data_IF_192260066116
#
_entry.id   IF_192260066116
#
_cell.length_a   1.000
_cell.length_b   1.000
_cell.length_c   1.000
_cell.angle_alpha   90.00
_cell.angle_beta   90.00
_cell.angle_gamma   90.00
#
_symmetry.space_group_name_H-M   'P 1'
#
loop_
_entity.id
_entity.type
_entity.pdbx_description
1 polymer ?
#
# COMPACT_ATOMS: atom_id res chain seq x y z
N UNK A 1 15.92 4.88 -1.93
CA UNK A 1 15.28 4.76 -1.53
C UNK A 1 13.68 5.14 -1.22
N UNK A 2 13.13 4.16 -1.24
CA UNK A 2 11.37 5.51 -1.11
C UNK A 2 11.08 5.09 0.34
N UNK A 3 9.87 6.03 0.45
CA UNK A 3 9.24 6.74 1.51
C UNK A 3 8.40 5.53 2.26
N UNK A 4 8.71 5.80 3.60
CA UNK A 4 7.53 4.79 4.16
C UNK A 4 6.40 5.81 4.80
N UNK A 5 5.23 5.55 4.16
CA UNK A 5 4.26 6.50 4.38
C UNK A 5 3.09 5.93 5.09
N UNK A 6 3.19 5.20 5.83
CA UNK A 6 2.60 3.96 6.85
C UNK A 6 3.02 2.65 7.63
N UNK A 7 3.23 2.81 9.17
CA UNK A 7 3.67 1.70 9.82
C UNK A 7 2.67 1.24 10.76
N UNK A 8 2.09 0.21 10.71
CA UNK A 8 1.21 -0.75 11.35
C UNK A 8 1.04 -1.81 11.73
N UNK A 9 1.54 -2.10 13.17
CA UNK A 9 2.03 -3.28 13.47
C UNK A 9 2.98 -3.99 13.18
N UNK A 10 3.09 -5.36 12.02
CA UNK A 10 4.08 -6.26 10.91
C UNK A 10 4.09 -4.93 10.21
N UNK A 11 3.08 -4.40 9.36
CA UNK A 11 3.14 -3.87 8.13
C UNK A 11 3.64 -2.85 8.19
N UNK A 12 4.46 -2.57 6.76
CA UNK A 12 4.95 -1.21 6.63
C UNK A 12 4.69 -1.06 5.29
N UNK A 13 4.02 0.12 5.03
CA UNK A 13 3.15 0.87 3.74
C UNK A 13 4.40 1.80 3.08
N UNK A 14 4.52 1.37 1.88
CA UNK A 14 5.81 2.48 1.00
C UNK A 14 4.98 2.54 -0.60
N UNK A 15 5.81 3.70 -1.13
CA UNK A 15 5.20 4.26 -2.33
C UNK A 15 6.95 4.42 -2.90
N UNK A 16 6.98 3.60 -4.42
CA UNK A 16 7.90 3.40 -5.01
C UNK A 16 8.10 4.81 -6.28
N UNK A 17 8.95 5.43 -5.75
CA UNK A 17 9.12 6.73 -6.80
C UNK A 17 9.07 6.28 -8.43
N UNK A 18 9.25 5.06 -8.83
CA UNK A 18 8.89 4.57 -9.88
C UNK A 18 7.75 4.08 -10.29
N UNK A 19 7.14 3.84 -9.27
CA UNK A 19 5.17 3.62 -9.98
C UNK A 19 4.51 4.33 -10.76
N UNK A 20 3.23 4.47 -11.32
CA UNK A 20 2.81 4.76 -11.92
C UNK A 20 1.21 4.65 -11.55
N UNK A 21 0.15 5.09 -12.92
CA UNK A 21 -0.90 5.35 -12.45
C UNK A 21 -1.64 3.70 -12.56
N UNK A 22 -2.55 3.43 -12.11
CA UNK A 22 -3.22 3.66 -11.19
C UNK A 22 -3.05 3.85 -9.67
N UNK A 23 -3.03 5.05 -8.58
CA UNK A 23 -2.93 4.95 -7.20
C UNK A 23 -2.80 3.77 -6.45
N UNK A 24 -1.54 3.16 -6.30
CA UNK A 24 -1.27 2.38 -5.33
C UNK A 24 -0.35 2.07 -4.31
N UNK A 25 -0.06 1.01 -3.50
CA UNK A 25 0.61 1.18 -2.36
C UNK A 25 1.34 -0.12 -2.19
N UNK A 26 2.69 -0.52 -1.73
CA UNK A 26 3.14 -1.47 -1.63
C UNK A 26 3.51 -2.06 0.16
N UNK A 27 2.89 -3.19 0.24
CA UNK A 27 2.40 -3.20 1.95
C UNK A 27 3.37 -4.60 2.23
N UNK A 28 4.44 -4.42 2.48
CA UNK A 28 5.50 -5.33 3.49
C UNK A 28 5.54 -5.87 4.39
N UNK A 29 6.10 -6.97 5.16
CA UNK A 29 5.96 -7.71 6.36
C UNK A 29 7.02 -8.98 5.94
N UNK A 30 7.91 -8.84 6.42
CA UNK A 30 9.34 -9.66 6.68
C UNK A 30 9.21 -10.12 5.09
N UNK A 31 9.51 -11.63 4.31
CA UNK A 31 10.15 -12.10 3.35
C UNK A 31 8.19 -11.77 2.63
N UNK A 32 7.42 -11.04 2.66
CA UNK A 32 6.39 -10.82 2.50
C UNK A 32 5.88 -9.20 1.91
N UNK A 33 5.30 -9.59 0.05
CA UNK A 33 4.97 -8.31 -0.12
C UNK A 33 3.30 -8.27 -0.63
N UNK A 34 2.44 -6.83 -0.96
CA UNK A 34 1.21 -7.17 -1.59
C UNK A 34 0.86 -5.62 -2.09
N UNK A 35 1.02 -5.94 -4.02
CA UNK A 35 0.29 -4.44 -3.89
C UNK A 35 -0.65 -4.14 -3.92
N UNK A 36 -1.69 -3.15 -3.36
CA UNK A 36 -3.09 -2.69 -3.10
C UNK A 36 -3.23 -1.49 -3.95
N UNK A 37 -4.09 -1.11 -4.61
CA UNK A 37 -4.97 0.10 -5.07
C UNK A 37 -5.20 0.62 -4.04
N UNK A 38 -5.39 1.95 -4.32
CA UNK A 38 -6.18 2.86 -3.62
C UNK A 38 -7.22 3.74 -3.88
N UNK A 39 -7.80 3.04 -4.96
CA UNK A 39 -9.20 3.37 -6.02
C UNK A 39 -9.97 2.57 -6.79
N UNK A 40 -10.74 1.48 -6.43
CA UNK A 40 -10.96 1.26 -5.48
C UNK A 40 -10.04 0.86 -4.59
N UNK A 41 -10.25 0.48 -2.99
CA UNK A 41 -9.29 -0.60 -2.40
C UNK A 41 -9.68 -1.93 -2.77
N UNK A 42 -8.58 -2.57 -3.17
CA UNK A 42 -8.20 -3.92 -3.90
C UNK A 42 -6.55 -4.46 -3.71
N UNK A 43 -6.64 -5.71 -3.67
CA UNK A 43 -5.36 -6.06 -4.07
C UNK A 43 -5.07 -6.27 -5.47
N UNK A 44 -3.96 -5.90 -5.78
CA UNK A 44 -3.50 -6.50 -7.41
C UNK A 44 -2.33 -7.44 -7.21
N UNK A 45 -1.87 -7.42 -6.48
CA UNK A 45 -0.68 -8.22 -6.00
C UNK A 45 -0.57 -8.74 -4.70
N UNK A 46 0.12 -10.42 -4.95
CA UNK A 46 0.53 -10.80 -3.39
C UNK A 46 1.16 -11.51 -3.48
N UNK A 47 2.49 -11.45 -2.92
CA UNK A 47 3.47 -12.67 -2.31
C UNK A 47 3.22 -12.88 -1.26
N UNK A 48 3.02 -14.36 -0.71
CA UNK A 48 2.96 -14.61 0.71
C UNK A 48 2.02 -14.01 2.06
N UNK A 49 0.88 -13.04 1.66
CA UNK A 49 0.10 -13.17 2.74
C UNK A 49 -0.92 -14.78 2.34
N UNK A 50 -1.16 -14.51 3.25
CA UNK A 50 -2.39 -15.62 3.36
C UNK A 50 -3.75 -15.13 3.71
N UNK A 51 -5.44 -15.48 3.56
CA UNK A 51 -6.60 -14.35 3.34
C UNK A 51 -6.72 -13.67 4.55
N UNK A 52 -6.30 -13.98 5.75
CA UNK A 52 -6.41 -13.21 6.80
C UNK A 52 -5.74 -12.23 7.01
N UNK A 53 -4.28 -12.54 6.66
CA UNK A 53 -3.72 -11.17 6.20
C UNK A 53 -4.05 -9.99 5.02
N UNK A 54 -4.12 -10.33 4.31
CA UNK A 54 -4.52 -10.01 3.00
C UNK A 54 -6.40 -9.13 3.87
N UNK A 55 -7.21 -9.60 4.37
CA UNK A 55 -8.30 -8.83 4.88
C UNK A 55 -7.64 -7.82 6.09
N UNK A 56 -6.72 -8.10 6.44
CA UNK A 56 -5.99 -7.04 7.86
C UNK A 56 -5.49 -6.00 6.75
N UNK A 57 -5.03 -6.40 5.68
CA UNK A 57 -4.20 -5.28 4.59
C UNK A 57 -5.09 -4.39 4.39
N UNK A 58 -6.14 -4.91 3.52
CA UNK A 58 -7.13 -3.76 2.91
C UNK A 58 -7.94 -3.02 4.16
N UNK A 59 -8.17 -3.70 5.32
CA UNK A 59 -8.85 -2.62 6.43
C UNK A 59 -7.92 -1.90 6.63
N UNK A 60 -6.66 -2.54 6.93
CA UNK A 60 -5.90 -0.95 7.40
C UNK A 60 -5.92 0.30 5.94
N UNK A 61 -5.87 -0.38 4.64
CA UNK A 61 -5.45 0.46 3.79
C UNK A 61 -6.47 1.41 3.60
N UNK A 62 -7.88 1.01 3.60
CA UNK A 62 -9.54 1.52 3.59
C UNK A 62 -9.29 2.45 4.71
N UNK A 63 -8.89 2.46 5.85
CA UNK A 63 -8.98 3.07 7.00
C UNK A 63 -8.14 4.28 6.67
N UNK A 64 -6.87 4.55 6.36
CA UNK A 64 -5.81 5.21 6.25
C UNK A 64 -6.24 5.23 4.18
N UNK A 65 -7.01 5.73 3.41
CA UNK A 65 -7.37 5.63 2.07
C UNK A 65 -6.94 6.68 1.09
N UNK A 66 -7.65 8.14 2.74
CA UNK A 66 -7.35 9.26 2.01
C UNK A 66 -5.93 9.99 2.18
N UNK A 67 -5.36 9.57 3.31
CA UNK A 67 -4.25 10.26 4.11
C UNK A 67 -3.09 9.39 2.77
N UNK A 68 -3.62 8.24 2.76
CA UNK A 68 -2.35 7.67 1.02
C UNK A 68 -2.77 8.31 0.02
N UNK A 69 -3.90 8.29 -0.36
CA UNK A 69 -4.15 8.95 -1.84
C UNK A 69 -3.73 10.02 -1.79
N UNK A 70 -3.40 11.08 -0.81
CA UNK A 70 -2.97 12.67 -0.55
C UNK A 70 -1.69 12.27 -0.81
N UNK A 71 -0.79 11.53 -0.06
CA UNK A 71 0.77 11.10 -0.04
C UNK A 71 1.20 10.45 -1.38
N UNK A 72 0.19 9.96 -2.12
CA UNK A 72 0.33 9.61 -3.33
C UNK A 72 0.41 10.85 -4.57
N UNK A 73 -0.85 11.55 -4.30
CA UNK A 73 -0.55 12.64 -5.14
C UNK A 73 0.86 13.64 -4.72
N UNK A 74 0.89 13.59 -3.57
CA UNK A 74 2.28 14.55 -3.28
C UNK A 74 3.46 14.15 -4.31
N UNK A 75 3.95 13.12 -4.52
CA UNK A 75 4.88 12.35 -5.15
C UNK A 75 4.77 12.05 -6.81
N UNK A 76 3.25 12.29 -6.96
CA UNK A 76 3.25 12.24 -8.36
C UNK A 76 2.58 13.84 -8.98
N UNK A 77 2.46 14.41 -8.26
CA UNK A 77 1.49 15.73 -8.83
C UNK A 77 2.18 16.17 -9.54
N UNK A 78 2.79 16.40 -11.00
CA UNK A 78 2.83 17.24 -11.84
C UNK A 78 3.12 18.77 -11.64
#
# INVERSE_FOLDING_TARGET
MSPIVLRQGKFIVVIYMKDHTPAHVHVKSAEKEAKVALNPVEILENWGFNPREIRSILKMIQTYQQELLSKWNEFFSD
#
